data_IF_632101906443
#
_entry.id   IF_632101906443
#
_cell.length_a   1.000
_cell.length_b   1.000
_cell.length_c   1.000
_cell.angle_alpha   90.00
_cell.angle_beta   90.00
_cell.angle_gamma   90.00
#
_symmetry.space_group_name_H-M   'P 1'
#
loop_
_entity.id
_entity.type
_entity.pdbx_description
1 polymer ?
#
# COMPACT_ATOMS: atom_id res chain seq x y z
N UNK A 1 -24.76 1.53 13.39
CA UNK A 1 -23.50 1.59 13.34
C UNK A 1 -22.66 2.01 12.05
N UNK A 2 -21.53 2.12 11.91
CA UNK A 2 -20.75 2.77 10.99
C UNK A 2 -19.94 1.11 10.48
N UNK A 3 -20.64 0.29 9.31
CA UNK A 3 -19.53 -0.17 8.83
C UNK A 3 -18.38 0.16 7.78
N UNK A 4 -17.14 -0.89 8.09
CA UNK A 4 -16.26 -0.45 7.32
C UNK A 4 -15.43 -2.14 6.64
N UNK A 5 -14.84 -1.56 5.47
CA UNK A 5 -14.33 -2.81 5.06
C UNK A 5 -12.72 -2.15 4.62
N UNK A 6 -12.09 -2.84 4.95
CA UNK A 6 -10.92 -2.37 4.62
C UNK A 6 -10.42 -3.42 3.55
N UNK A 7 -9.43 -3.40 2.53
CA UNK A 7 -8.67 -3.77 1.55
C UNK A 7 -7.47 -3.37 1.66
N UNK A 8 -6.86 -4.12 1.95
CA UNK A 8 -5.06 -4.10 1.27
C UNK A 8 -4.76 -4.71 -0.02
N UNK A 9 -3.84 -4.10 -0.86
CA UNK A 9 -3.70 -4.44 -2.31
C UNK A 9 -1.88 -4.41 -2.02
N UNK A 10 -1.40 -5.04 -3.59
CA UNK A 10 -0.25 -4.80 -3.77
C UNK A 10 -0.64 -3.85 -4.60
N UNK A 11 0.74 -3.14 -4.63
CA UNK A 11 1.08 -1.90 -5.95
C UNK A 11 1.04 -2.37 -7.27
N UNK A 12 -0.17 -2.15 -8.10
CA UNK A 12 -0.60 -2.78 -9.69
C UNK A 12 0.26 -2.36 -10.53
N UNK A 13 1.14 -1.00 -10.62
CA UNK A 13 2.20 -0.59 -11.31
C UNK A 13 3.54 -1.24 -11.03
N UNK A 14 4.02 -1.64 -9.67
CA UNK A 14 4.75 -2.19 -9.02
C UNK A 14 6.23 -1.19 -9.19
N UNK A 15 5.81 0.03 -8.58
CA UNK A 15 6.98 1.17 -8.62
C UNK A 15 8.24 0.38 -7.99
N UNK A 16 8.14 -0.40 -7.02
CA UNK A 16 9.35 -0.94 -6.76
C UNK A 16 10.23 -0.49 -5.37
N UNK A 17 9.43 0.78 -4.77
CA UNK A 17 9.31 1.54 -3.52
C UNK A 17 9.44 0.44 -2.44
N UNK A 18 9.25 -0.37 -2.13
CA UNK A 18 9.12 -1.31 -1.08
C UNK A 18 11.06 -1.61 -0.64
N UNK A 19 11.06 -2.12 0.72
CA UNK A 19 12.09 -2.86 0.77
C UNK A 19 12.32 -4.18 0.30
N UNK A 20 11.10 -4.99 0.21
CA UNK A 20 11.05 -6.38 -0.34
C UNK A 20 10.66 -5.97 -1.93
N UNK A 21 11.67 -5.97 -3.03
CA UNK A 21 11.62 -5.64 -4.51
C UNK A 21 11.01 -6.82 -4.96
N UNK A 22 9.88 -6.52 -5.92
CA UNK A 22 8.96 -7.80 -7.05
C UNK A 22 10.29 -8.21 -8.33
N UNK A 23 10.18 -9.00 -8.12
CA UNK A 23 11.34 -9.70 -9.26
C UNK A 23 10.29 -9.61 -10.96
N UNK A 24 11.37 -9.14 -11.66
CA UNK A 24 10.50 -8.88 -13.06
C UNK A 24 9.51 -9.89 -13.54
N UNK A 25 10.17 -11.10 -13.37
CA UNK A 25 9.56 -12.36 -13.96
C UNK A 25 8.37 -12.33 -13.20
N UNK A 26 8.15 -12.42 -11.50
CA UNK A 26 7.29 -12.27 -11.11
C UNK A 26 6.11 -10.93 -11.15
N UNK A 27 5.99 -9.77 -11.73
CA UNK A 27 5.45 -8.67 -12.99
C UNK A 27 4.31 -9.07 -13.19
N UNK A 28 3.31 -8.55 -13.24
CA UNK A 28 2.19 -9.00 -14.01
C UNK A 28 1.60 -7.33 -14.73
N UNK A 29 1.11 -7.20 -15.91
CA UNK A 29 0.64 -6.90 -16.41
C UNK A 29 -0.87 -6.69 -16.33
N UNK A 30 -1.21 -5.03 -15.32
CA UNK A 30 -3.10 -5.55 -15.27
C UNK A 30 -3.92 -4.93 -16.10
N UNK A 31 -3.20 -4.37 -17.30
CA UNK A 31 -3.86 -4.03 -17.98
C UNK A 31 -4.42 -5.21 -19.05
N UNK A 32 -3.95 -6.09 -19.40
CA UNK A 32 -3.89 -7.33 -19.87
C UNK A 32 -5.43 -7.79 -19.53
N UNK A 33 -5.69 -8.18 -20.75
CA UNK A 33 -7.65 -8.64 -21.00
C UNK A 33 -7.66 -9.97 -19.48
N UNK A 34 -6.90 -10.75 -19.23
CA UNK A 34 -6.93 -11.49 -17.86
C UNK A 34 -7.10 -11.17 -16.77
N UNK A 35 -5.87 -10.01 -16.20
CA UNK A 35 -6.35 -9.25 -15.43
C UNK A 35 -7.69 -8.29 -15.20
N UNK A 36 -7.56 -7.91 -16.27
CA UNK A 36 -8.81 -6.85 -16.17
C UNK A 36 -10.49 -7.66 -16.39
N UNK A 37 -10.51 -9.13 -16.42
CA UNK A 37 -11.68 -9.52 -16.06
C UNK A 37 -11.90 -9.95 -15.02
N UNK A 38 -10.45 -10.27 -14.17
CA UNK A 38 -10.30 -10.23 -12.81
C UNK A 38 -11.07 -8.73 -11.94
N UNK A 39 -10.15 -8.15 -12.16
CA UNK A 39 -10.71 -6.70 -11.66
C UNK A 39 -12.00 -6.55 -11.45
N UNK A 40 -12.59 -6.74 -12.86
CA UNK A 40 -14.09 -6.73 -13.00
C UNK A 40 -15.12 -6.94 -12.46
N UNK A 41 -14.86 -8.68 -12.00
CA UNK A 41 -15.52 -9.57 -10.85
C UNK A 41 -15.45 -9.09 -9.41
N UNK A 42 -14.13 -8.49 -9.09
CA UNK A 42 -13.44 -8.16 -7.98
C UNK A 42 -14.31 -6.86 -7.44
N UNK A 43 -14.47 -5.60 -8.57
CA UNK A 43 -15.42 -4.72 -8.33
C UNK A 43 -16.64 -5.09 -8.03
N UNK A 44 -17.28 -6.26 -8.64
CA UNK A 44 -18.41 -6.12 -9.03
C UNK A 44 -18.89 -6.74 -7.15
N UNK A 45 -18.09 -7.82 -6.72
CA UNK A 45 -18.53 -8.54 -5.54
C UNK A 45 -18.03 -7.37 -4.54
N UNK A 46 -17.20 -6.20 -4.52
CA UNK A 46 -16.87 -4.84 -3.68
C UNK A 46 -18.54 -4.41 -3.74
N UNK A 47 -19.12 -4.28 -4.87
CA UNK A 47 -20.47 -3.42 -5.38
C UNK A 47 -21.82 -4.24 -4.19
N UNK A 48 -21.32 -5.53 -3.71
CA UNK A 48 -22.62 -6.07 -2.83
C UNK A 48 -22.61 -5.52 -1.88
N UNK A 49 -21.27 -5.13 -0.99
CA UNK A 49 -21.02 -4.12 0.40
C UNK A 49 -21.95 -2.82 0.29
N UNK A 50 -22.13 -2.46 -0.86
CA UNK A 50 -22.64 -0.80 -1.47
C UNK A 50 -22.14 0.42 -0.10
N UNK A 51 -20.93 0.58 -0.53
CA UNK A 51 -20.13 1.37 0.50
C UNK A 51 -20.70 2.52 0.06
N UNK A 52 -21.23 3.33 1.26
CA UNK A 52 -21.62 5.03 0.98
C UNK A 52 -20.21 5.77 0.52
N UNK A 53 -18.89 5.21 1.02
CA UNK A 53 -17.81 6.40 0.89
C UNK A 53 -16.73 5.38 0.13
N UNK A 54 -16.11 5.65 -0.67
CA UNK A 54 -15.05 5.11 -0.99
C UNK A 54 -13.36 6.04 -0.60
N UNK A 55 -12.32 5.61 0.22
CA UNK A 55 -11.01 5.90 0.81
C UNK A 55 -10.46 5.21 -0.10
N UNK A 56 -9.29 6.27 -0.66
CA UNK A 56 -8.00 5.27 -1.36
C UNK A 56 -6.63 6.01 -0.43
N UNK A 57 -5.63 5.30 -0.69
CA UNK A 57 -4.54 6.02 -0.77
C UNK A 57 -3.65 6.76 -1.66
N UNK A 58 -4.43 7.71 -1.70
CA UNK A 58 -4.12 9.38 -2.17
C UNK A 58 -4.03 10.11 -1.23
N UNK A 59 -2.65 10.83 -1.61
CA UNK A 59 -2.80 11.95 -0.98
C UNK A 59 -3.61 13.10 -0.18
N UNK A 60 -4.18 13.24 1.08
CA UNK A 60 -4.74 14.08 1.49
C UNK A 60 -4.94 15.08 1.35
N UNK A 61 -3.58 16.00 0.90
CA UNK A 61 -3.39 17.00 0.29
C UNK A 61 -3.64 17.37 -1.00
N UNK A 62 -3.63 16.24 -2.40
CA UNK A 62 -4.38 16.10 -3.23
C UNK A 62 -5.64 15.97 -3.72
N UNK A 63 -6.43 16.04 -2.75
CA UNK A 63 -7.70 15.50 -2.92
C UNK A 63 -8.30 16.07 -4.04
N UNK A 64 -8.23 17.35 -4.44
CA UNK A 64 -8.74 18.13 -5.79
C UNK A 64 -7.70 17.08 -6.84
N UNK A 65 -6.57 17.07 -6.62
CA UNK A 65 -6.35 16.09 -8.09
C UNK A 65 -6.65 14.73 -8.37
N UNK A 66 -6.86 14.18 -7.48
CA UNK A 66 -7.89 13.30 -7.05
C UNK A 66 -9.23 13.18 -7.72
N UNK A 67 -10.02 14.09 -7.35
CA UNK A 67 -11.25 14.95 -7.75
C UNK A 67 -11.45 15.06 -9.54
N UNK A 68 -10.14 15.57 -9.90
CA UNK A 68 -10.27 16.21 -11.21
C UNK A 68 -10.10 15.09 -11.97
N UNK A 69 -9.03 13.76 -11.75
CA UNK A 69 -8.86 12.43 -12.48
C UNK A 69 -10.17 11.51 -12.22
N UNK A 70 -10.76 11.58 -11.50
CA UNK A 70 -12.17 10.97 -11.55
C UNK A 70 -12.98 11.29 -12.65
N UNK A 71 -13.27 12.90 -12.45
CA UNK A 71 -14.06 13.27 -13.25
C UNK A 71 -13.76 13.18 -14.48
N UNK A 72 -12.87 13.14 -14.60
CA UNK A 72 -11.51 12.78 -16.51
C UNK A 72 -12.22 11.17 -16.77
N UNK A 73 -12.19 10.46 -15.76
CA UNK A 73 -12.28 8.99 -15.93
C UNK A 73 -14.11 9.12 -16.60
N UNK A 74 -14.70 9.65 -15.91
CA UNK A 74 -16.39 9.24 -15.78
C UNK A 74 -16.53 10.14 -17.57
N UNK A 75 -15.55 11.24 -17.97
CA UNK A 75 -16.04 11.67 -19.23
C UNK A 75 -15.22 10.96 -20.31
N UNK A 76 -14.54 10.17 -19.80
CA UNK A 76 -13.48 9.47 -21.22
C UNK A 76 -14.26 8.16 -21.36
N UNK A 77 -15.56 8.17 -21.58
CA UNK A 77 -16.43 6.92 -21.95
C UNK A 77 -15.70 6.15 -22.73
N UNK A 78 -14.93 7.03 -23.87
CA UNK A 78 -14.48 6.18 -24.75
C UNK A 78 -12.88 5.21 -24.57
N UNK A 79 -12.22 5.94 -22.87
CA UNK A 79 -11.17 5.45 -22.82
C UNK A 79 -11.26 3.67 -21.88
N UNK A 80 -10.53 2.47 -23.27
CA UNK A 80 -10.97 1.30 -22.79
C UNK A 80 -10.11 1.41 -21.27
N UNK A 81 -10.16 0.50 -20.63
CA UNK A 81 -10.08 0.04 -19.05
C UNK A 81 -8.14 0.00 -19.14
N UNK A 82 -8.14 -1.13 -20.37
CA UNK A 82 -6.61 -1.51 -20.63
C UNK A 82 -5.56 0.26 -20.70
N UNK A 83 -6.12 1.23 -21.27
CA UNK A 83 -5.69 2.34 -21.62
C UNK A 83 -5.58 3.30 -19.87
N UNK A 84 -5.99 2.84 -18.96
CA UNK A 84 -6.28 3.81 -17.33
C UNK A 84 -4.72 3.60 -17.07
N UNK A 85 -4.16 4.44 -16.14
CA UNK A 85 -2.57 3.91 -15.48
C UNK A 85 -3.49 2.85 -14.75
N UNK A 86 -1.91 2.18 -14.40
CA UNK A 86 -2.27 0.48 -13.76
C UNK A 86 -2.27 1.02 -12.12
N UNK A 87 -2.17 1.95 -11.74
CA UNK A 87 -2.36 2.09 -10.06
C UNK A 87 -4.11 1.41 -9.55
N UNK A 88 -4.10 1.09 -8.65
CA UNK A 88 -5.36 -0.16 -8.05
C UNK A 88 -6.29 1.83 -7.57
N UNK A 89 -5.69 2.81 -7.24
CA UNK A 89 -6.61 3.89 -7.09
C UNK A 89 -7.82 3.99 -8.83
N UNK A 90 -7.35 3.89 -9.65
CA UNK A 90 -7.43 3.76 -11.17
C UNK A 90 -8.30 2.47 -11.48
N UNK A 91 -7.59 1.44 -11.18
CA UNK A 91 -8.05 0.18 -11.65
C UNK A 91 -8.81 -0.66 -10.87
N UNK A 92 -9.11 -0.19 -9.59
CA UNK A 92 -10.41 -0.65 -8.85
C UNK A 92 -11.13 0.22 -7.69
N UNK A 93 -10.18 1.63 -7.33
CA UNK A 93 -11.35 2.57 -6.46
C UNK A 93 -12.40 3.23 -7.52
N UNK A 94 -11.80 3.82 -9.05
CA UNK A 94 -12.43 4.63 -9.91
C UNK A 94 -13.27 3.58 -10.17
N UNK A 95 -12.98 2.39 -10.65
CA UNK A 95 -14.49 1.45 -11.26
C UNK A 95 -15.17 1.29 -10.37
N UNK A 96 -14.84 0.42 -9.04
CA UNK A 96 -15.86 0.44 -7.96
C UNK A 96 -16.87 1.77 -7.55
N UNK A 97 -16.22 2.76 -7.54
CA UNK A 97 -16.75 4.33 -7.30
C UNK A 97 -18.02 4.58 -8.72
N UNK A 98 -17.31 4.05 -9.72
CA UNK A 98 -18.22 4.55 -11.03
C UNK A 98 -19.59 3.45 -11.30
N UNK A 99 -19.41 2.49 -10.78
CA UNK A 99 -20.08 1.26 -10.55
C UNK A 99 -21.18 1.11 -9.34
N UNK A 100 -20.75 2.15 -8.11
CA UNK A 100 -21.69 2.84 -7.81
C UNK A 100 -22.23 4.00 -7.73
N UNK A 101 -21.82 4.38 -8.83
CA UNK A 101 -22.72 6.22 -9.22
C UNK A 101 -22.24 7.33 -8.49
N UNK A 102 -21.11 6.87 -7.65
CA UNK A 102 -20.37 7.82 -6.37
C UNK A 102 -19.74 9.52 -7.70
N UNK A 103 -20.05 10.52 -7.08
CA UNK A 103 -19.19 11.51 -7.36
C UNK A 103 -18.29 11.67 -7.20
N UNK A 104 -17.63 10.97 -6.40
CA UNK A 104 -15.80 11.52 -5.19
C UNK A 104 -15.74 10.36 -5.08
N UNK A 105 -14.58 10.23 -4.80
CA UNK A 105 -13.57 9.23 -3.58
C UNK A 105 -12.69 9.86 -2.78
N UNK A 106 -12.23 9.58 -1.71
CA UNK A 106 -11.83 10.40 -0.56
C UNK A 106 -10.17 10.15 -0.21
N UNK A 107 -9.40 11.06 -0.58
CA UNK A 107 -7.84 10.64 -0.20
C UNK A 107 -7.67 10.95 1.18
N UNK A 108 -6.62 9.79 1.82
CA UNK A 108 -6.94 9.61 2.97
C UNK A 108 -5.46 9.57 3.64
N UNK A 109 -4.32 9.25 2.60
CA UNK A 109 -2.89 9.65 3.57
C UNK A 109 -2.52 10.54 3.48
N UNK A 110 -1.75 10.69 4.36
CA UNK A 110 -1.00 11.51 4.88
C UNK A 110 0.40 11.16 5.96
N UNK A 111 1.99 11.72 5.05
CA UNK A 111 2.58 11.33 5.78
C UNK A 111 2.70 11.60 7.30
N UNK A 112 3.49 11.29 8.20
CA UNK A 112 3.91 11.57 9.40
C UNK A 112 5.02 12.55 9.04
N UNK A 113 5.26 13.53 10.49
CA UNK A 113 6.94 14.15 10.74
C UNK A 113 7.25 12.71 11.27
N UNK A 114 8.41 13.02 10.39
CA UNK A 114 9.79 12.07 11.20
C UNK A 114 10.41 13.29 12.09
N UNK A 115 10.83 12.30 13.11
CA UNK A 115 11.52 12.75 14.06
C UNK A 115 12.94 13.62 14.01
N UNK A 116 13.30 14.80 14.06
CA UNK A 116 14.24 14.99 13.32
C UNK A 116 16.18 14.13 13.66
N UNK A 117 15.74 13.02 14.49
CA UNK A 117 17.28 12.81 14.73
C UNK A 117 17.04 11.26 13.66
N UNK A 118 15.59 10.83 13.32
CA UNK A 118 15.66 9.77 12.02
C UNK A 118 15.87 10.29 10.64
N UNK A 119 15.73 11.79 10.94
CA UNK A 119 15.98 12.79 9.61
C UNK A 119 17.01 12.91 9.36
N UNK A 120 18.06 12.99 10.39
CA UNK A 120 19.56 13.22 10.43
C UNK A 120 20.31 11.99 9.92
N UNK A 121 19.51 10.61 10.24
CA UNK A 121 20.02 9.31 9.72
C UNK A 121 20.04 9.03 8.09
N UNK A 122 18.71 9.38 7.76
CA UNK A 122 18.37 9.38 6.82
C UNK A 122 18.90 10.24 5.52
N UNK A 123 19.74 11.28 6.15
CA UNK A 123 19.98 12.35 5.16
C UNK A 123 21.94 12.18 5.22
N UNK A 124 21.75 11.51 5.65
CA UNK A 124 23.45 11.29 5.90
C UNK A 124 23.98 9.95 5.51
N UNK A 125 24.47 9.99 4.09
CA UNK A 125 24.78 8.51 3.16
C UNK A 125 25.53 7.39 4.10
N UNK A 126 26.67 7.93 5.22
CA UNK A 126 27.43 6.67 6.16
C UNK A 126 26.40 6.22 7.10
N UNK A 127 25.49 6.89 7.53
CA UNK A 127 24.57 6.51 8.58
C UNK A 127 23.41 5.74 7.79
N UNK A 128 23.32 5.97 6.86
CA UNK A 128 21.90 5.03 6.19
C UNK A 128 23.00 3.95 5.75
N UNK A 129 23.99 3.49 5.08
CA UNK A 129 24.72 2.67 4.77
C UNK A 129 24.60 1.58 6.01
N UNK A 130 25.49 2.49 7.52
CA UNK A 130 25.56 1.76 8.50
C UNK A 130 24.21 0.79 8.95
N UNK A 131 23.02 1.71 8.93
CA UNK A 131 21.45 0.99 9.10
C UNK A 131 21.12 0.28 8.53
N UNK A 132 21.43 0.13 6.99
CA UNK A 132 21.17 -0.75 6.26
C UNK A 132 22.18 -2.03 6.42
N UNK A 133 23.24 -1.77 6.84
CA UNK A 133 24.24 -3.07 7.49
C UNK A 133 23.80 -3.77 8.22
N UNK A 134 23.14 -3.02 9.47
CA UNK A 134 22.83 -3.17 10.92
C UNK A 134 21.50 -4.41 10.11
N UNK A 135 20.33 -3.89 9.40
CA UNK A 135 19.31 -4.35 9.35
C UNK A 135 19.31 -5.36 8.59
N UNK A 136 19.82 -5.67 7.34
CA UNK A 136 20.51 -7.49 7.10
C UNK A 136 21.75 -7.97 7.47
N UNK A 137 21.84 -7.55 8.50
CA UNK A 137 22.82 -8.72 9.22
C UNK A 137 22.16 -9.17 10.57
N UNK A 138 20.88 -8.63 10.72
CA UNK A 138 20.55 -8.37 12.66
C UNK A 138 19.54 -9.95 12.24
N UNK A 139 20.22 -10.83 13.36
CA UNK A 139 19.58 -11.90 13.81
C UNK A 139 18.45 -12.13 14.32
N UNK A 140 18.02 -11.17 14.65
CA UNK A 140 16.54 -11.37 14.59
C UNK A 140 15.59 -11.47 13.49
N UNK A 141 16.42 -10.90 12.18
CA UNK A 141 15.40 -11.86 10.91
C UNK A 141 14.73 -13.00 10.43
N UNK A 142 15.89 -14.04 11.64
CA UNK A 142 15.27 -15.00 11.89
C UNK A 142 13.65 -15.34 12.48
N UNK A 143 13.46 -14.53 13.03
CA UNK A 143 12.42 -14.68 13.23
C UNK A 143 11.21 -13.74 12.81
N UNK A 144 11.38 -13.75 11.72
CA UNK A 144 10.73 -12.64 10.75
C UNK A 144 9.58 -13.89 10.02
N UNK A 145 8.11 -13.70 10.09
CA UNK A 145 7.45 -14.29 9.30
C UNK A 145 7.63 -14.51 7.82
N UNK A 146 7.61 -15.52 7.13
CA UNK A 146 7.60 -15.29 5.43
C UNK A 146 6.45 -15.20 5.43
N UNK A 147 5.74 -13.92 4.40
CA UNK A 147 4.81 -13.83 3.95
C UNK A 147 4.36 -14.71 2.29
N UNK A 148 5.82 -15.15 2.05
CA UNK A 148 5.48 -16.09 0.79
C UNK A 148 5.50 -15.16 0.17
N UNK A 149 5.90 -16.13 -1.16
CA UNK A 149 5.40 -15.82 -2.92
C UNK A 149 3.74 -15.05 -3.35
N UNK A 150 4.14 -13.90 -4.17
CA UNK A 150 2.76 -13.25 -4.70
C UNK A 150 1.90 -14.66 -5.48
N UNK A 151 0.63 -15.00 -5.22
CA UNK A 151 -0.06 -15.74 -6.32
C UNK A 151 -0.70 -15.25 -7.35
N UNK A 152 -0.92 -14.04 -7.19
CA UNK A 152 -1.71 -13.51 -8.54
C UNK A 152 -1.62 -13.83 -9.96
N UNK A 153 -0.37 -14.39 -10.13
CA UNK A 153 0.42 -14.73 -11.55
C UNK A 153 0.09 -16.28 -11.81
N UNK A 154 0.42 -17.26 -10.74
CA UNK A 154 0.02 -18.92 -10.51
C UNK A 154 -1.45 -19.11 -10.41
N UNK A 155 -2.48 -18.17 -9.92
CA UNK A 155 -3.86 -18.48 -9.28
C UNK A 155 -4.16 -16.89 -9.90
N UNK A 156 -4.57 -15.97 -9.27
CA UNK A 156 -5.37 -14.89 -9.79
C UNK A 156 -5.27 -13.65 -8.68
N UNK A 157 -5.30 -12.52 -9.08
CA UNK A 157 -5.50 -11.56 -8.53
C UNK A 157 -6.65 -11.28 -6.62
N UNK A 158 -7.67 -12.45 -7.32
CA UNK A 158 -8.72 -12.46 -6.16
C UNK A 158 -7.97 -13.54 -5.03
N UNK A 159 -7.37 -14.22 -5.73
CA UNK A 159 -6.47 -15.62 -5.20
C UNK A 159 -5.55 -14.48 -4.02
N UNK A 160 -4.28 -13.64 -4.31
CA UNK A 160 -3.72 -12.18 -3.77
C UNK A 160 -4.36 -11.94 -2.96
N UNK A 161 -5.21 -11.35 -3.33
CA UNK A 161 -6.21 -10.41 -2.39
C UNK A 161 -6.70 -10.75 -1.25
N UNK A 162 -7.35 -12.51 -1.29
CA UNK A 162 -7.64 -12.88 0.18
C UNK A 162 -6.07 -13.49 0.54
N UNK A 163 -5.33 -13.68 0.24
CA UNK A 163 -4.16 -14.13 0.97
C UNK A 163 -3.58 -12.88 1.59
N UNK A 164 -3.21 -11.65 1.01
CA UNK A 164 -3.10 -10.76 2.06
C UNK A 164 -3.79 -9.82 2.94
N UNK A 165 -5.10 -10.16 2.83
CA UNK A 165 -6.06 -9.75 3.63
C UNK A 165 -6.63 -10.87 4.70
N UNK A 166 -6.33 -11.69 4.87
CA UNK A 166 -6.04 -13.14 5.99
C UNK A 166 -5.91 -12.46 6.99
N UNK A 167 -6.68 -12.81 8.37
CA UNK A 167 -6.41 -11.81 9.38
C UNK A 167 -5.19 -12.56 9.87
N UNK A 168 -4.78 -13.66 10.08
CA UNK A 168 -3.46 -14.51 10.54
C UNK A 168 -2.51 -13.77 9.23
N UNK A 169 -2.70 -13.39 7.80
CA UNK A 169 -1.16 -13.06 7.82
C UNK A 169 -1.01 -11.59 8.13
N UNK A 170 -2.09 -10.91 8.37
CA UNK A 170 -2.10 -9.40 8.31
C UNK A 170 -1.23 -9.19 9.93
N UNK A 171 -1.76 -10.29 10.91
CA UNK A 171 -1.34 -9.94 11.81
C UNK A 171 0.13 -10.52 11.89
N UNK A 172 0.48 -11.17 12.03
CA UNK A 172 2.32 -11.80 11.21
C UNK A 172 3.11 -10.67 10.85
N UNK A 173 2.61 -10.24 9.34
CA UNK A 173 3.05 -9.46 8.56
C UNK A 173 3.34 -7.94 9.70
N UNK A 174 2.31 -7.49 10.51
CA UNK A 174 2.48 -6.43 11.13
C UNK A 174 4.01 -6.43 12.37
N UNK A 175 3.74 -7.79 13.11
CA UNK A 175 5.12 -7.97 13.53
C UNK A 175 6.50 -7.62 13.27
N UNK A 176 6.35 -8.18 11.58
CA UNK A 176 7.38 -7.79 11.17
C UNK A 176 8.56 -6.68 10.65
N UNK A 177 7.40 -5.49 11.33
CA UNK A 177 7.29 -4.46 11.05
C UNK A 177 8.78 -4.01 12.43
N UNK A 178 8.52 -4.96 13.17
CA UNK A 178 9.45 -4.57 15.00
C UNK A 178 10.57 -5.39 14.61
N UNK A 179 10.73 -6.42 14.02
CA UNK A 179 11.94 -7.25 13.25
C UNK A 179 13.30 -6.32 12.53
N UNK A 180 14.62 -6.77 13.33
CA UNK A 180 15.42 -6.46 11.61
C UNK A 180 16.41 -4.94 12.24
N UNK A 181 15.28 -4.13 12.41
CA UNK A 181 15.38 -2.63 13.08
C UNK A 181 15.26 -2.03 14.24
N UNK A 182 14.35 -2.33 14.87
CA UNK A 182 13.98 -1.86 15.81
C UNK A 182 14.67 -1.19 16.97
N UNK A 183 15.43 -2.37 17.25
CA UNK A 183 16.54 -2.14 18.11
C UNK A 183 17.97 -1.69 18.02
N UNK A 184 17.93 -0.67 16.79
CA UNK A 184 18.80 -0.34 15.91
C UNK A 184 19.10 0.92 17.14
N UNK A 185 20.14 1.18 17.72
CA UNK A 185 20.42 2.72 18.52
C UNK A 185 21.91 2.78 17.39
N UNK A 186 21.62 4.71 17.33
CA UNK A 186 23.14 5.42 16.57
C UNK A 186 23.88 5.27 17.68
N UNK A 187 25.35 6.24 17.33
CA UNK A 187 26.47 6.42 18.35
C UNK A 187 25.94 7.15 19.44
N UNK A 188 25.02 8.37 19.47
CA UNK A 188 24.71 8.79 20.28
C UNK A 188 23.14 8.62 21.25
N UNK A 189 22.93 6.95 20.92
CA UNK A 189 22.48 6.57 22.11
C UNK A 189 20.66 6.84 21.97
N UNK A 190 20.26 7.20 20.33
CA UNK A 190 18.85 7.25 20.56
C UNK A 190 18.68 5.86 19.61
N UNK A 191 17.18 5.85 20.12
CA UNK A 191 16.45 4.70 19.81
C UNK A 191 15.93 4.81 18.45
N UNK A 192 16.76 4.84 17.43
CA UNK A 192 16.72 5.32 16.18
C UNK A 192 15.35 4.28 15.22
N UNK A 193 15.81 2.87 15.77
CA UNK A 193 14.78 1.54 15.05
C UNK A 193 13.78 1.72 15.57
N UNK A 194 13.40 2.01 17.13
CA UNK A 194 11.80 2.57 17.65
C UNK A 194 11.18 3.95 17.14
N UNK A 195 12.26 4.37 16.85
CA UNK A 195 11.45 6.41 16.49
C UNK A 195 11.26 6.21 15.00
N UNK A 196 12.06 5.70 14.35
CA UNK A 196 11.74 5.01 12.58
C UNK A 196 10.27 4.66 12.60
N UNK A 197 9.60 3.46 13.36
CA UNK A 197 8.73 3.01 12.90
C UNK A 197 7.30 3.74 13.57
N UNK A 198 7.85 4.63 14.34
CA UNK A 198 6.53 4.85 15.66
C UNK A 198 6.39 6.33 14.89
N UNK A 199 7.55 6.96 14.68
CA UNK A 199 7.13 8.58 13.82
C UNK A 199 6.73 8.43 12.30
N UNK A 200 7.53 7.31 11.67
CA UNK A 200 7.11 7.21 9.85
C UNK A 200 6.11 6.32 10.17
N UNK A 201 5.52 4.79 10.42
CA UNK A 201 5.00 4.06 9.81
C UNK A 201 3.53 3.96 10.37
N UNK A 202 3.58 4.08 11.85
CA UNK A 202 2.56 4.10 13.43
C UNK A 202 2.30 5.22 13.20
N UNK A 203 2.21 6.59 13.02
CA UNK A 203 2.06 7.85 12.99
C UNK A 203 1.27 7.88 11.80
N UNK A 204 1.61 7.65 10.63
CA UNK A 204 1.07 8.18 9.23
C UNK A 204 -0.37 7.09 9.20
N UNK A 205 -0.18 5.76 9.92
CA UNK A 205 -1.28 4.98 10.53
C UNK A 205 -2.51 5.52 10.71
N UNK A 206 -2.10 6.23 11.82
CA UNK A 206 -2.74 6.89 12.53
C UNK A 206 -3.35 8.60 12.23
N UNK A 207 -2.34 8.85 11.01
CA UNK A 207 -3.14 10.25 10.59
C UNK A 207 -4.36 9.67 9.31
N UNK A 208 -3.96 8.77 8.45
CA UNK A 208 -5.10 7.90 7.79
C UNK A 208 -6.10 7.68 7.74
N UNK A 209 -6.24 7.09 9.61
CA UNK A 209 -7.28 6.77 10.21
C UNK A 209 -8.40 8.04 11.07
N UNK A 210 -7.58 9.18 11.30
CA UNK A 210 -7.85 10.42 11.44
C UNK A 210 -8.66 11.43 10.13
N UNK A 211 -8.21 11.25 9.22
CA UNK A 211 -8.55 11.54 7.90
C UNK A 211 -9.65 11.19 7.35
#
# INVERSE_FOLDING_TARGET
>A
PIRVVTLGTFHFNFPNLDVVKVKDDSKIDVLSNKYQRQLEVIAQQLKTFNPTHIVVEHKAEKQKELSDSYKNYLSNTTTQPNQLPRSEVYQLGFRLAEKLGHKTLFAVDTWGKMYPQVDKVLNDEVKVAEFGKYYKNNPDNALRYDTGDPVYKSQSITAELLRINNEKHIKKSLGNYLIGHFKFENEENEYFGADFETGRWFNRNLRIFRN
#
